data_IF_791554819662
#
_entry.id   IF_791554819662
#
_cell.length_a   1.000
_cell.length_b   1.000
_cell.length_c   1.000
_cell.angle_alpha   90.00
_cell.angle_beta   90.00
_cell.angle_gamma   90.00
#
_symmetry.space_group_name_H-M   'P 1'
#
loop_
_entity.id
_entity.type
_entity.pdbx_description
1 polymer ?
2 non-polymer ?
3 non-polymer ?
4 non-polymer ?
5 non-polymer ?
6 non-polymer ?
7 water ?
#
# COMPACT_ATOMS: atom_id res chain seq x y z
N UNK A 2 -11.79 23.02 5.67
CA UNK A 2 -10.79 22.05 6.23
C UNK A 2 -11.30 21.35 7.50
N UNK A 3 -11.74 20.09 7.37
CA UNK A 3 -12.10 19.23 8.53
C UNK A 3 -10.86 18.99 9.41
N UNK A 4 -11.02 19.00 10.73
CA UNK A 4 -9.88 18.78 11.65
C UNK A 4 -10.07 17.66 12.70
N UNK A 5 -11.25 17.06 12.73
CA UNK A 5 -11.52 15.87 13.53
C UNK A 5 -12.78 15.21 13.00
N UNK A 6 -12.99 13.96 13.43
CA UNK A 6 -14.12 13.15 13.02
C UNK A 6 -14.86 12.67 14.24
N UNK A 7 -14.41 13.12 15.41
CA UNK A 7 -14.96 12.67 16.67
C UNK A 7 -15.41 13.80 17.58
N UNK A 8 -15.73 13.43 18.82
CA UNK A 8 -16.18 14.39 19.82
C UNK A 8 -15.03 14.87 20.74
N UNK A 9 -13.81 14.35 20.55
CA UNK A 9 -12.73 14.71 21.46
C UNK A 9 -11.94 15.95 20.99
N UNK A 10 -12.05 17.04 21.75
CA UNK A 10 -11.28 18.26 21.47
C UNK A 10 -9.76 18.06 21.59
N UNK A 11 -9.31 17.27 22.57
CA UNK A 11 -7.86 16.90 22.67
C UNK A 11 -7.30 16.25 21.38
N UNK A 12 -8.14 15.53 20.66
CA UNK A 12 -7.68 14.86 19.42
C UNK A 12 -7.32 15.79 18.26
N UNK A 13 -7.97 16.93 18.14
CA UNK A 13 -7.63 17.85 17.05
C UNK A 13 -6.16 18.20 17.10
N UNK A 14 -5.69 18.51 18.31
CA UNK A 14 -4.29 18.81 18.60
C UNK A 14 -3.40 17.59 18.37
N UNK A 15 -3.79 16.44 18.91
CA UNK A 15 -2.93 15.24 18.83
C UNK A 15 -2.79 14.80 17.36
N UNK A 16 -3.86 14.94 16.60
CA UNK A 16 -3.84 14.59 15.18
C UNK A 16 -2.94 15.54 14.39
N UNK A 17 -3.14 16.86 14.59
CA UNK A 17 -2.33 17.83 13.85
C UNK A 17 -0.86 17.58 14.23
N UNK A 18 -0.58 17.25 15.48
CA UNK A 18 0.77 16.94 15.89
C UNK A 18 1.34 15.73 15.12
N UNK A 19 0.61 14.61 15.08
CA UNK A 19 1.07 13.43 14.32
C UNK A 19 1.26 13.77 12.86
N UNK A 20 0.35 14.56 12.29
CA UNK A 20 0.43 14.91 10.87
C UNK A 20 1.59 15.80 10.49
N UNK A 21 2.24 16.45 11.46
CA UNK A 21 3.52 17.12 11.15
C UNK A 21 4.55 16.13 10.53
N UNK A 22 4.39 14.83 10.74
CA UNK A 22 5.32 13.83 10.15
C UNK A 22 4.82 13.20 8.83
N UNK A 23 3.81 13.84 8.25
CA UNK A 23 3.23 13.40 6.96
C UNK A 23 4.25 13.02 5.93
N UNK A 24 5.28 13.85 5.75
CA UNK A 24 6.26 13.64 4.70
C UNK A 24 7.40 12.71 5.11
N UNK A 25 7.25 12.04 6.24
CA UNK A 25 8.32 11.24 6.79
C UNK A 25 7.99 9.75 6.85
N UNK A 26 8.99 8.93 6.58
CA UNK A 26 8.87 7.48 6.71
C UNK A 26 8.48 7.09 8.11
N UNK A 27 8.87 7.88 9.11
CA UNK A 27 8.58 7.55 10.50
C UNK A 27 7.22 7.96 11.05
N UNK A 28 6.31 8.50 10.22
CA UNK A 28 4.92 8.73 10.64
C UNK A 28 4.34 7.49 11.29
N UNK A 29 3.50 7.70 12.30
CA UNK A 29 2.87 6.60 12.99
C UNK A 29 1.40 6.58 12.66
N UNK A 30 1.02 5.68 11.75
CA UNK A 30 -0.34 5.60 11.28
C UNK A 30 -1.28 5.05 12.36
N UNK A 31 -0.76 4.26 13.29
CA UNK A 31 -1.64 3.76 14.33
C UNK A 31 -2.15 4.94 15.20
N UNK A 32 -1.28 5.89 15.48
CA UNK A 32 -1.67 7.07 16.25
C UNK A 32 -2.66 7.94 15.44
N UNK A 33 -2.42 8.07 14.14
CA UNK A 33 -3.33 8.78 13.28
C UNK A 33 -4.74 8.19 13.40
N UNK A 34 -4.85 6.87 13.35
CA UNK A 34 -6.14 6.22 13.53
C UNK A 34 -6.75 6.48 14.90
N UNK A 35 -5.93 6.46 15.96
CA UNK A 35 -6.46 6.70 17.31
C UNK A 35 -7.02 8.13 17.42
N UNK A 36 -6.38 9.11 16.82
CA UNK A 36 -6.81 10.48 16.97
C UNK A 36 -7.83 10.97 15.91
N UNK A 37 -8.29 10.08 15.01
CA UNK A 37 -9.24 10.41 13.94
C UNK A 37 -10.56 9.65 14.03
N UNK A 38 -10.84 9.06 15.18
CA UNK A 38 -12.01 8.20 15.39
C UNK A 38 -12.07 7.07 14.36
N UNK A 39 -10.91 6.47 14.18
CA UNK A 39 -10.74 5.40 13.23
C UNK A 39 -11.05 5.77 11.77
N UNK A 40 -10.54 6.91 11.34
CA UNK A 40 -10.58 7.32 9.95
C UNK A 40 -9.20 7.61 9.37
N UNK A 41 -8.24 6.65 9.53
CA UNK A 41 -6.87 6.89 9.09
C UNK A 41 -6.79 7.13 7.59
N UNK A 42 -7.57 6.40 6.82
CA UNK A 42 -7.46 6.51 5.37
C UNK A 42 -8.06 7.83 4.88
N UNK A 43 -9.25 8.17 5.36
CA UNK A 43 -9.86 9.47 5.01
C UNK A 43 -8.97 10.63 5.38
N UNK A 44 -8.46 10.63 6.61
CA UNK A 44 -7.66 11.77 7.09
C UNK A 44 -6.27 11.82 6.45
N UNK A 45 -5.61 10.67 6.31
CA UNK A 45 -4.30 10.73 5.67
C UNK A 45 -4.38 11.14 4.18
N UNK A 46 -5.42 10.67 3.51
CA UNK A 46 -5.59 10.98 2.11
C UNK A 46 -5.91 12.49 1.99
N UNK A 47 -6.76 12.99 2.86
CA UNK A 47 -7.03 14.43 2.91
C UNK A 47 -5.76 15.23 3.15
N UNK A 48 -4.95 14.82 4.12
CA UNK A 48 -3.66 15.47 4.37
C UNK A 48 -2.66 15.39 3.22
N UNK A 49 -2.51 14.21 2.63
CA UNK A 49 -1.67 14.07 1.44
C UNK A 49 -2.14 14.99 0.29
N UNK A 50 -3.42 14.98 -0.05
CA UNK A 50 -3.87 15.78 -1.22
C UNK A 50 -3.66 17.30 -1.03
N UNK A 51 -3.92 17.80 0.17
CA UNK A 51 -3.64 19.22 0.53
C UNK A 51 -2.17 19.55 0.51
N UNK A 52 -1.34 18.66 1.08
CA UNK A 52 0.12 18.82 1.02
C UNK A 52 0.62 18.96 -0.42
N UNK A 53 0.02 18.25 -1.36
CA UNK A 53 0.49 18.28 -2.73
C UNK A 53 -0.33 19.19 -3.62
N UNK A 54 -1.27 19.94 -3.05
CA UNK A 54 -2.14 20.82 -3.82
C UNK A 54 -2.89 20.11 -4.96
N UNK A 55 -3.27 18.84 -4.72
CA UNK A 55 -3.97 18.03 -5.73
C UNK A 55 -5.46 18.38 -5.88
N UNK A 56 -6.11 18.78 -4.79
CA UNK A 56 -7.51 19.23 -4.89
C UNK A 56 -7.61 20.51 -5.76
N UNK A 57 -6.68 21.43 -5.56
CA UNK A 57 -6.58 22.61 -6.43
C UNK A 57 -6.21 22.24 -7.86
N UNK A 58 -5.10 21.53 -8.04
CA UNK A 58 -4.63 21.22 -9.39
C UNK A 58 -5.69 20.53 -10.23
N UNK A 59 -6.41 19.58 -9.63
CA UNK A 59 -7.38 18.81 -10.37
C UNK A 59 -8.85 19.22 -10.16
N UNK A 60 -9.04 20.38 -9.51
CA UNK A 60 -10.38 20.96 -9.24
C UNK A 60 -11.33 19.95 -8.61
N UNK A 61 -10.82 19.31 -7.56
CA UNK A 61 -11.63 18.36 -6.78
C UNK A 61 -12.25 19.08 -5.59
N UNK A 62 -13.56 19.05 -5.49
CA UNK A 62 -14.23 19.60 -4.33
C UNK A 62 -13.86 18.88 -3.03
N UNK A 63 -13.50 19.67 -1.99
CA UNK A 63 -13.20 19.08 -0.66
C UNK A 63 -14.35 18.21 -0.16
N UNK A 64 -15.57 18.67 -0.41
CA UNK A 64 -16.78 17.95 -0.03
C UNK A 64 -16.90 16.56 -0.70
N UNK A 65 -16.69 16.53 -2.00
CA UNK A 65 -16.81 15.29 -2.77
C UNK A 65 -15.66 14.35 -2.35
N UNK A 66 -14.47 14.92 -2.14
CA UNK A 66 -13.30 14.14 -1.79
C UNK A 66 -13.54 13.39 -0.48
N UNK A 67 -14.04 14.09 0.53
CA UNK A 67 -14.30 13.51 1.85
C UNK A 67 -15.37 12.46 1.79
N UNK A 68 -16.41 12.71 1.01
CA UNK A 68 -17.47 11.74 0.86
C UNK A 68 -17.01 10.47 0.14
N UNK A 69 -16.18 10.62 -0.87
CA UNK A 69 -15.67 9.46 -1.60
C UNK A 69 -14.77 8.64 -0.66
N UNK A 70 -13.85 9.33 0.01
CA UNK A 70 -12.84 8.71 0.87
C UNK A 70 -13.48 8.01 2.07
N UNK A 71 -14.46 8.64 2.72
CA UNK A 71 -15.21 8.00 3.78
C UNK A 71 -15.85 6.73 3.31
N UNK A 72 -16.45 6.78 2.12
CA UNK A 72 -17.12 5.62 1.60
C UNK A 72 -16.12 4.53 1.19
N UNK A 73 -15.02 4.92 0.58
CA UNK A 73 -14.00 3.91 0.26
C UNK A 73 -13.52 3.24 1.56
N UNK A 74 -13.24 4.05 2.57
CA UNK A 74 -12.79 3.54 3.85
C UNK A 74 -13.79 2.57 4.43
N UNK A 75 -15.07 2.89 4.32
CA UNK A 75 -16.14 2.04 4.80
C UNK A 75 -16.17 0.71 4.06
N UNK A 76 -15.55 0.61 2.88
CA UNK A 76 -15.58 -0.69 2.16
C UNK A 76 -14.38 -1.57 2.51
N UNK A 77 -13.49 -1.09 3.34
CA UNK A 77 -12.51 -1.94 3.96
C UNK A 77 -13.21 -2.60 5.19
N UNK A 78 -12.96 -3.87 5.41
CA UNK A 78 -13.61 -4.62 6.49
C UNK A 78 -12.86 -4.37 7.79
N UNK A 79 -13.49 -3.70 8.76
CA UNK A 79 -12.82 -3.48 10.05
C UNK A 79 -12.60 -4.76 10.84
N UNK A 80 -13.35 -5.83 10.55
CA UNK A 80 -13.10 -7.14 11.16
C UNK A 80 -12.03 -8.00 10.51
N UNK A 81 -11.27 -7.45 9.57
CA UNK A 81 -10.13 -8.15 8.98
C UNK A 81 -8.91 -7.57 9.67
N UNK A 82 -8.01 -8.43 10.14
CA UNK A 82 -6.93 -8.02 11.07
C UNK A 82 -5.91 -7.14 10.42
N UNK A 83 -5.55 -7.48 9.21
CA UNK A 83 -4.52 -6.74 8.57
C UNK A 83 -5.02 -5.87 7.39
N UNK A 84 -5.70 -6.51 6.44
CA UNK A 84 -6.14 -5.85 5.20
C UNK A 84 -7.41 -5.00 5.46
N UNK A 85 -7.31 -4.09 6.43
CA UNK A 85 -8.35 -3.10 6.74
C UNK A 85 -7.86 -1.69 6.34
N UNK A 86 -8.58 -0.63 6.69
CA UNK A 86 -8.25 0.70 6.17
C UNK A 86 -6.94 1.28 6.72
N UNK A 87 -6.45 0.74 7.84
CA UNK A 87 -5.17 1.22 8.39
C UNK A 87 -4.00 0.86 7.49
N UNK A 88 -4.04 -0.37 6.94
CA UNK A 88 -3.11 -0.83 5.93
C UNK A 88 -3.13 0.02 4.67
N UNK A 89 -4.32 0.28 4.14
CA UNK A 89 -4.48 1.14 2.98
C UNK A 89 -3.92 2.56 3.29
N UNK A 90 -4.25 3.08 4.47
CA UNK A 90 -3.70 4.41 4.87
C UNK A 90 -2.16 4.42 4.84
N UNK A 91 -1.57 3.37 5.40
CA UNK A 91 -0.15 3.20 5.50
C UNK A 91 0.47 3.12 4.15
N UNK A 92 -0.13 2.35 3.24
CA UNK A 92 0.44 2.21 1.94
C UNK A 92 0.31 3.53 1.16
N UNK A 93 -0.79 4.25 1.31
CA UNK A 93 -0.91 5.54 0.64
C UNK A 93 0.14 6.55 1.17
N UNK A 94 0.27 6.63 2.49
CA UNK A 94 1.30 7.54 3.09
C UNK A 94 2.71 7.11 2.71
N UNK A 95 2.97 5.80 2.69
CA UNK A 95 4.30 5.34 2.26
C UNK A 95 4.57 5.71 0.82
N UNK A 96 3.56 5.56 -0.03
CA UNK A 96 3.69 5.96 -1.42
C UNK A 96 3.95 7.48 -1.59
N UNK A 97 3.24 8.29 -0.80
CA UNK A 97 3.48 9.75 -0.78
C UNK A 97 4.95 10.07 -0.43
N UNK A 98 5.54 9.35 0.51
CA UNK A 98 6.98 9.56 0.81
C UNK A 98 7.91 9.15 -0.36
N UNK A 99 7.70 7.95 -0.89
CA UNK A 99 8.50 7.43 -2.01
C UNK A 99 8.43 8.32 -3.22
N UNK A 100 7.30 8.97 -3.46
CA UNK A 100 7.17 9.86 -4.62
C UNK A 100 8.11 11.10 -4.52
N UNK A 101 8.55 11.43 -3.31
CA UNK A 101 9.41 12.60 -3.07
C UNK A 101 10.88 12.28 -2.95
N UNK A 102 11.25 11.01 -3.10
CA UNK A 102 12.64 10.62 -3.05
C UNK A 102 13.48 11.50 -4.04
N UNK A 103 14.67 11.97 -3.61
CA UNK A 103 15.35 12.96 -4.48
C UNK A 103 15.63 12.49 -5.91
N UNK A 104 16.02 11.23 -6.06
CA UNK A 104 16.28 10.62 -7.37
C UNK A 104 15.14 10.76 -8.39
N UNK A 105 13.91 10.78 -7.91
CA UNK A 105 12.77 10.88 -8.81
C UNK A 105 12.27 12.30 -8.90
N UNK A 106 12.97 13.24 -8.29
CA UNK A 106 12.54 14.62 -8.30
C UNK A 106 12.29 15.06 -9.72
N UNK A 107 11.14 15.71 -9.94
CA UNK A 107 10.68 16.24 -11.24
C UNK A 107 10.38 15.20 -12.30
N UNK A 108 10.47 13.91 -11.98
CA UNK A 108 10.22 12.88 -12.98
C UNK A 108 8.75 12.77 -13.36
N UNK A 109 7.85 12.84 -12.37
CA UNK A 109 6.45 12.45 -12.59
C UNK A 109 5.54 13.64 -12.82
N UNK A 110 4.59 13.49 -13.73
CA UNK A 110 3.53 14.44 -13.88
C UNK A 110 2.61 14.39 -12.66
N UNK A 111 1.80 15.43 -12.55
CA UNK A 111 0.84 15.56 -11.49
C UNK A 111 -0.20 14.42 -11.61
N UNK A 112 -0.63 14.12 -12.83
CA UNK A 112 -1.60 13.05 -13.06
C UNK A 112 -1.08 11.73 -12.58
N UNK A 113 0.20 11.50 -12.80
CA UNK A 113 0.87 10.30 -12.38
C UNK A 113 0.98 10.18 -10.84
N UNK A 114 1.26 11.30 -10.18
CA UNK A 114 1.37 11.39 -8.73
C UNK A 114 -0.01 11.06 -8.10
N UNK A 115 -1.03 11.66 -8.68
CA UNK A 115 -2.41 11.42 -8.34
C UNK A 115 -2.82 9.93 -8.50
N UNK A 116 -2.48 9.35 -9.65
CA UNK A 116 -2.74 7.94 -9.93
C UNK A 116 -2.11 7.06 -8.86
N UNK A 117 -0.86 7.33 -8.54
CA UNK A 117 -0.14 6.50 -7.64
C UNK A 117 -0.75 6.52 -6.24
N UNK A 118 -1.12 7.69 -5.72
CA UNK A 118 -1.66 7.77 -4.37
C UNK A 118 -3.06 7.19 -4.30
N UNK A 119 -3.85 7.42 -5.34
CA UNK A 119 -5.18 6.84 -5.44
C UNK A 119 -5.09 5.31 -5.53
N UNK A 120 -4.15 4.78 -6.33
CA UNK A 120 -3.93 3.35 -6.45
C UNK A 120 -3.60 2.73 -5.08
N UNK A 121 -2.72 3.36 -4.32
CA UNK A 121 -2.39 2.91 -2.97
C UNK A 121 -3.64 2.85 -2.06
N UNK A 122 -4.46 3.90 -2.11
CA UNK A 122 -5.69 4.01 -1.32
C UNK A 122 -6.69 2.91 -1.55
N UNK A 123 -6.87 2.56 -2.81
CA UNK A 123 -7.83 1.55 -3.21
C UNK A 123 -7.33 0.11 -3.24
N UNK A 124 -6.05 -0.12 -3.03
CA UNK A 124 -5.44 -1.30 -3.59
C UNK A 124 -5.86 -2.58 -2.91
N UNK A 125 -6.39 -2.53 -1.69
CA UNK A 125 -6.92 -3.72 -1.02
C UNK A 125 -8.39 -3.56 -0.61
N UNK A 126 -9.17 -2.66 -1.26
CA UNK A 126 -10.55 -2.39 -0.80
C UNK A 126 -11.49 -3.62 -0.89
N UNK A 127 -12.31 -3.81 0.13
CA UNK A 127 -13.22 -4.94 0.25
C UNK A 127 -12.52 -6.31 0.32
N UNK A 128 -11.30 -6.32 0.85
CA UNK A 128 -10.53 -7.57 1.03
C UNK A 128 -11.24 -8.41 2.08
N UNK A 129 -11.48 -9.70 1.80
CA UNK A 129 -12.20 -10.51 2.76
C UNK A 129 -11.32 -11.23 3.78
N UNK A 130 -10.00 -11.10 3.69
CA UNK A 130 -9.07 -11.63 4.70
C UNK A 130 -8.58 -13.05 4.44
N UNK A 131 -8.74 -13.47 3.20
CA UNK A 131 -8.24 -14.75 2.74
C UNK A 131 -7.60 -14.54 1.37
N UNK A 132 -6.72 -15.45 1.02
CA UNK A 132 -5.83 -15.31 -0.12
C UNK A 132 -6.56 -15.68 -1.41
N UNK A 133 -5.97 -15.32 -2.54
CA UNK A 133 -6.49 -15.66 -3.84
C UNK A 133 -6.64 -17.18 -3.96
N UNK A 134 -5.60 -17.90 -3.51
CA UNK A 134 -5.66 -19.36 -3.52
C UNK A 134 -6.79 -19.98 -2.70
N UNK A 135 -7.08 -19.47 -1.50
CA UNK A 135 -8.25 -19.90 -0.77
C UNK A 135 -9.57 -19.59 -1.56
N UNK A 136 -9.65 -18.43 -2.23
CA UNK A 136 -10.87 -18.11 -2.97
C UNK A 136 -11.06 -19.06 -4.14
N UNK A 137 -9.97 -19.41 -4.82
CA UNK A 137 -9.98 -20.28 -5.98
C UNK A 137 -10.36 -21.72 -5.54
N UNK A 138 -9.77 -22.18 -4.45
CA UNK A 138 -9.93 -23.55 -4.00
C UNK A 138 -11.29 -23.77 -3.39
N UNK A 139 -11.93 -22.72 -2.86
CA UNK A 139 -13.27 -22.86 -2.33
C UNK A 139 -14.39 -22.55 -3.35
N UNK A 140 -14.02 -22.30 -4.59
CA UNK A 140 -14.98 -22.04 -5.65
C UNK A 140 -15.82 -20.85 -5.29
N UNK A 141 -15.18 -19.80 -4.78
CA UNK A 141 -15.91 -18.67 -4.30
C UNK A 141 -16.50 -17.84 -5.45
N UNK A 142 -17.47 -17.02 -5.12
CA UNK A 142 -18.10 -16.14 -6.12
C UNK A 142 -17.04 -15.24 -6.84
N UNK A 143 -16.08 -14.68 -6.09
CA UNK A 143 -15.03 -13.86 -6.68
C UNK A 143 -14.17 -14.63 -7.67
N UNK A 144 -13.75 -15.87 -7.34
CA UNK A 144 -12.92 -16.66 -8.23
C UNK A 144 -13.73 -17.08 -9.48
N UNK A 145 -15.01 -17.25 -9.33
CA UNK A 145 -15.87 -17.56 -10.49
C UNK A 145 -16.09 -16.32 -11.35
N UNK A 146 -16.12 -15.16 -10.72
CA UNK A 146 -16.26 -13.90 -11.51
C UNK A 146 -15.00 -13.62 -12.36
N UNK A 147 -13.85 -13.79 -11.75
CA UNK A 147 -12.58 -13.42 -12.31
C UNK A 147 -11.76 -14.58 -12.85
N UNK A 148 -12.37 -15.75 -13.01
CA UNK A 148 -11.64 -16.82 -13.70
C UNK A 148 -10.25 -17.14 -13.11
N UNK A 149 -10.17 -17.07 -11.79
CA UNK A 149 -9.01 -17.47 -10.99
C UNK A 149 -7.79 -16.58 -11.17
N UNK A 150 -7.93 -15.51 -11.94
CA UNK A 150 -6.76 -14.67 -12.29
C UNK A 150 -6.81 -13.33 -11.55
N UNK A 151 -5.81 -13.11 -10.72
CA UNK A 151 -5.70 -11.88 -9.88
C UNK A 151 -7.07 -11.49 -9.34
N UNK A 152 -7.68 -12.46 -8.67
CA UNK A 152 -9.08 -12.41 -8.22
C UNK A 152 -9.27 -11.20 -7.33
N UNK A 153 -8.51 -11.13 -6.25
CA UNK A 153 -8.73 -10.03 -5.30
C UNK A 153 -8.37 -8.69 -5.96
N UNK A 154 -7.24 -8.63 -6.64
CA UNK A 154 -6.73 -7.35 -7.20
C UNK A 154 -7.69 -6.79 -8.23
N UNK A 155 -8.31 -7.68 -9.02
CA UNK A 155 -9.33 -7.22 -9.98
C UNK A 155 -10.54 -6.66 -9.20
N UNK A 156 -10.91 -7.34 -8.11
CA UNK A 156 -12.02 -6.91 -7.28
C UNK A 156 -11.77 -5.58 -6.64
N UNK A 157 -10.57 -5.36 -6.12
CA UNK A 157 -10.23 -4.08 -5.46
C UNK A 157 -10.38 -2.91 -6.43
N UNK A 158 -9.92 -3.12 -7.67
CA UNK A 158 -10.07 -2.10 -8.73
C UNK A 158 -11.53 -1.83 -9.08
N UNK A 159 -12.31 -2.89 -9.22
CA UNK A 159 -13.71 -2.79 -9.56
C UNK A 159 -14.44 -1.99 -8.53
N UNK A 160 -14.22 -2.28 -7.25
CA UNK A 160 -14.90 -1.58 -6.21
C UNK A 160 -14.49 -0.06 -6.23
N UNK A 161 -13.19 0.17 -6.29
CA UNK A 161 -12.67 1.54 -6.31
C UNK A 161 -13.24 2.39 -7.43
N UNK A 162 -13.37 1.82 -8.62
CA UNK A 162 -13.83 2.59 -9.77
C UNK A 162 -15.35 2.68 -9.82
N UNK A 163 -16.03 1.63 -9.34
CA UNK A 163 -17.46 1.65 -9.24
C UNK A 163 -17.95 2.72 -8.29
N UNK A 164 -17.21 3.01 -7.23
CA UNK A 164 -17.61 4.05 -6.28
C UNK A 164 -17.55 5.48 -6.86
N UNK A 165 -16.80 5.69 -7.93
CA UNK A 165 -16.79 7.00 -8.62
C UNK A 165 -18.00 7.27 -9.49
N UNK A 166 -18.85 6.27 -9.70
CA UNK A 166 -19.99 6.39 -10.63
C UNK A 166 -21.16 7.24 -10.10
N UNK A 167 -21.17 7.60 -8.83
CA UNK A 167 -22.22 8.44 -8.29
C UNK A 167 -21.69 9.88 -8.31
N UNK A 168 -22.43 10.82 -8.89
CA UNK A 168 -21.97 12.22 -9.02
C UNK A 168 -21.40 12.77 -7.73
N UNK A 169 -22.10 12.50 -6.62
CA UNK A 169 -21.70 12.99 -5.30
C UNK A 169 -20.33 12.48 -4.84
N UNK A 170 -19.84 11.40 -5.45
CA UNK A 170 -18.59 10.81 -5.05
C UNK A 170 -17.52 10.90 -6.17
N UNK A 171 -17.84 11.51 -7.34
CA UNK A 171 -16.89 11.51 -8.46
C UNK A 171 -15.82 12.56 -8.30
N UNK A 172 -14.79 12.21 -7.55
CA UNK A 172 -13.66 13.10 -7.34
C UNK A 172 -12.92 13.48 -8.64
N UNK A 173 -13.09 12.68 -9.70
CA UNK A 173 -12.37 12.92 -10.97
C UNK A 173 -13.24 13.61 -12.02
N UNK A 174 -14.35 14.19 -11.58
CA UNK A 174 -15.29 14.88 -12.44
C UNK A 174 -14.66 15.95 -13.35
N UNK A 175 -13.70 16.70 -12.83
CA UNK A 175 -13.10 17.80 -13.60
C UNK A 175 -11.80 17.47 -14.30
N UNK A 176 -11.38 16.20 -14.30
CA UNK A 176 -10.34 15.79 -15.25
C UNK A 176 -10.97 15.74 -16.64
N UNK A 177 -10.15 15.87 -17.67
CA UNK A 177 -10.66 15.67 -19.04
C UNK A 177 -10.86 14.18 -19.32
N UNK A 178 -11.58 13.86 -20.38
CA UNK A 178 -11.80 12.47 -20.80
C UNK A 178 -10.49 11.71 -20.96
N UNK A 179 -9.53 12.32 -21.63
CA UNK A 179 -8.22 11.69 -21.82
C UNK A 179 -7.44 11.53 -20.53
N UNK A 180 -7.55 12.51 -19.66
CA UNK A 180 -6.95 12.41 -18.33
C UNK A 180 -7.52 11.20 -17.57
N UNK A 181 -8.84 11.11 -17.49
CA UNK A 181 -9.51 10.00 -16.82
C UNK A 181 -9.05 8.65 -17.41
N UNK A 182 -9.01 8.60 -18.75
CA UNK A 182 -8.52 7.45 -19.49
C UNK A 182 -7.12 7.04 -19.14
N UNK A 183 -6.20 8.00 -19.12
CA UNK A 183 -4.83 7.68 -18.73
C UNK A 183 -4.69 7.30 -17.23
N UNK A 184 -5.46 7.94 -16.36
CA UNK A 184 -5.33 7.65 -14.92
C UNK A 184 -5.82 6.18 -14.65
N UNK A 185 -6.93 5.83 -15.26
CA UNK A 185 -7.50 4.47 -15.18
C UNK A 185 -6.51 3.44 -15.60
N UNK A 186 -5.95 3.62 -16.79
CA UNK A 186 -4.91 2.69 -17.23
C UNK A 186 -3.80 2.59 -16.20
N UNK A 187 -3.34 3.73 -15.67
CA UNK A 187 -2.20 3.69 -14.76
C UNK A 187 -2.54 2.98 -13.44
N UNK A 188 -3.72 3.26 -12.92
CA UNK A 188 -4.15 2.70 -11.62
C UNK A 188 -4.36 1.18 -11.72
N UNK A 189 -4.99 0.75 -12.82
CA UNK A 189 -5.21 -0.68 -13.07
C UNK A 189 -3.88 -1.42 -13.06
N UNK A 190 -2.93 -0.85 -13.80
CA UNK A 190 -1.56 -1.38 -13.88
C UNK A 190 -0.97 -1.47 -12.49
N UNK A 191 -1.07 -0.40 -11.70
CA UNK A 191 -0.37 -0.43 -10.41
C UNK A 191 -0.99 -1.43 -9.43
N UNK A 192 -2.32 -1.48 -9.38
CA UNK A 192 -2.99 -2.38 -8.42
C UNK A 192 -2.81 -3.86 -8.80
N UNK A 193 -2.93 -4.17 -10.10
CA UNK A 193 -2.65 -5.56 -10.51
C UNK A 193 -1.25 -6.04 -10.17
N UNK A 194 -0.28 -5.12 -10.17
CA UNK A 194 1.10 -5.42 -9.76
C UNK A 194 1.31 -5.72 -8.31
N UNK A 195 0.30 -5.43 -7.46
CA UNK A 195 0.40 -5.79 -6.07
C UNK A 195 0.09 -7.30 -5.84
N UNK A 196 -0.38 -8.02 -6.87
CA UNK A 196 -0.64 -9.49 -6.74
C UNK A 196 0.73 -10.21 -6.51
N UNK A 197 0.93 -10.86 -5.38
CA UNK A 197 2.24 -11.48 -5.08
C UNK A 197 2.66 -12.54 -6.11
N UNK A 198 1.70 -13.15 -6.79
CA UNK A 198 2.04 -14.12 -7.82
C UNK A 198 2.83 -13.47 -8.97
N UNK A 199 2.83 -12.13 -9.06
CA UNK A 199 3.56 -11.39 -10.09
C UNK A 199 4.91 -10.83 -9.61
N UNK A 200 5.31 -11.09 -8.38
CA UNK A 200 6.42 -10.36 -7.79
C UNK A 200 7.75 -10.78 -8.44
N UNK A 201 7.98 -12.09 -8.51
CA UNK A 201 9.26 -12.59 -9.07
C UNK A 201 9.52 -11.96 -10.40
N UNK A 202 8.49 -11.88 -11.23
CA UNK A 202 8.67 -11.32 -12.56
C UNK A 202 8.83 -9.81 -12.59
N UNK A 203 8.21 -9.14 -11.62
CA UNK A 203 8.27 -7.69 -11.52
C UNK A 203 9.69 -7.29 -11.08
N UNK A 204 10.24 -8.07 -10.17
CA UNK A 204 11.57 -7.81 -9.67
C UNK A 204 12.60 -8.02 -10.78
N UNK A 205 12.47 -9.13 -11.54
CA UNK A 205 13.38 -9.41 -12.66
C UNK A 205 13.44 -8.21 -13.56
N UNK A 206 12.27 -7.71 -13.96
CA UNK A 206 12.23 -6.58 -14.88
C UNK A 206 12.78 -5.28 -14.22
N UNK A 207 12.62 -5.17 -12.91
CA UNK A 207 13.13 -3.99 -12.21
C UNK A 207 14.65 -4.02 -12.15
N UNK A 208 15.21 -5.16 -11.74
CA UNK A 208 16.67 -5.39 -11.79
C UNK A 208 17.19 -5.03 -13.17
N UNK A 209 16.57 -5.62 -14.18
CA UNK A 209 16.92 -5.38 -15.57
C UNK A 209 16.90 -3.92 -15.98
N UNK A 210 16.06 -3.12 -15.33
CA UNK A 210 16.05 -1.67 -15.57
C UNK A 210 17.10 -0.93 -14.71
N UNK A 211 17.38 -1.43 -13.51
CA UNK A 211 18.43 -0.84 -12.67
C UNK A 211 19.76 -0.95 -13.42
N UNK A 212 20.05 -2.14 -13.97
CA UNK A 212 21.22 -2.39 -14.83
C UNK A 212 21.47 -1.31 -15.87
N UNK A 213 20.43 -0.84 -16.55
CA UNK A 213 20.62 0.08 -17.68
C UNK A 213 20.21 1.52 -17.37
N UNK A 214 20.26 1.87 -16.08
CA UNK A 214 19.75 3.16 -15.62
C UNK A 214 20.69 4.30 -15.99
N UNK A 215 20.09 5.47 -16.16
CA UNK A 215 20.80 6.64 -16.63
C UNK A 215 20.56 7.83 -15.70
N UNK A 216 21.25 7.83 -14.56
CA UNK A 216 21.30 8.96 -13.62
C UNK A 216 21.89 10.17 -14.34
N UNK A 217 21.07 11.15 -14.68
CA UNK A 217 21.57 12.40 -15.29
C UNK A 217 22.56 13.17 -14.39
N UNK A 218 23.29 14.12 -14.99
CA UNK A 218 24.33 14.92 -14.32
C UNK A 218 23.89 15.46 -12.95
N UNK A 219 22.73 16.10 -12.91
CA UNK A 219 22.24 16.71 -11.65
C UNK A 219 21.79 15.70 -10.56
N UNK A 220 21.96 14.40 -10.79
CA UNK A 220 21.65 13.37 -9.78
C UNK A 220 20.28 12.69 -9.90
N UNK A 221 19.52 13.05 -10.94
CA UNK A 221 18.15 12.55 -11.11
C UNK A 221 18.07 11.49 -12.21
N UNK A 222 17.36 10.39 -11.91
CA UNK A 222 17.06 9.38 -12.91
C UNK A 222 16.33 9.98 -14.11
N UNK A 223 16.83 9.63 -15.28
CA UNK A 223 16.21 9.95 -16.55
C UNK A 223 15.31 8.79 -16.87
N UNK A 224 14.01 9.08 -16.99
CA UNK A 224 12.99 8.10 -17.31
C UNK A 224 12.15 8.81 -18.33
N UNK A 225 12.44 8.52 -19.59
CA UNK A 225 12.06 9.43 -20.67
C UNK A 225 10.70 9.10 -21.28
N UNK A 226 10.34 7.82 -21.30
CA UNK A 226 9.04 7.39 -21.86
C UNK A 226 8.02 6.87 -20.79
N UNK A 227 6.75 6.90 -21.15
CA UNK A 227 5.69 6.34 -20.32
C UNK A 227 6.07 4.96 -19.78
N UNK A 228 6.55 4.09 -20.65
CA UNK A 228 6.85 2.72 -20.25
C UNK A 228 7.77 2.65 -19.06
N UNK A 229 8.79 3.51 -19.02
CA UNK A 229 9.74 3.47 -17.91
C UNK A 229 9.08 4.05 -16.66
N UNK A 230 8.29 5.10 -16.85
CA UNK A 230 7.68 5.78 -15.72
C UNK A 230 6.66 4.88 -15.01
N UNK A 231 5.72 4.30 -15.75
CA UNK A 231 4.75 3.36 -15.14
C UNK A 231 5.44 2.15 -14.53
N UNK A 232 6.64 1.79 -15.00
CA UNK A 232 7.30 0.63 -14.41
C UNK A 232 7.89 0.94 -13.02
N UNK A 233 8.37 2.18 -12.87
CA UNK A 233 8.84 2.62 -11.57
C UNK A 233 7.65 2.80 -10.59
N UNK A 234 6.54 3.32 -11.09
CA UNK A 234 5.32 3.53 -10.33
C UNK A 234 4.77 2.19 -9.81
N UNK A 235 4.69 1.18 -10.68
CA UNK A 235 4.20 -0.13 -10.22
C UNK A 235 5.10 -0.73 -9.19
N UNK A 236 6.42 -0.53 -9.32
CA UNK A 236 7.34 -1.07 -8.32
C UNK A 236 7.30 -0.25 -7.00
N UNK A 237 7.10 1.04 -7.10
CA UNK A 237 6.96 1.90 -5.91
C UNK A 237 5.76 1.47 -5.03
N UNK A 238 4.59 1.34 -5.64
CA UNK A 238 3.37 0.92 -4.91
C UNK A 238 3.56 -0.48 -4.31
N UNK A 239 4.20 -1.37 -5.06
CA UNK A 239 4.59 -2.68 -4.57
C UNK A 239 5.51 -2.58 -3.36
N UNK A 240 6.51 -1.70 -3.43
CA UNK A 240 7.44 -1.57 -2.29
C UNK A 240 6.73 -1.07 -1.06
N UNK A 241 5.86 -0.08 -1.29
CA UNK A 241 5.05 0.53 -0.24
C UNK A 241 4.14 -0.53 0.41
N UNK A 242 3.54 -1.40 -0.41
CA UNK A 242 2.72 -2.53 0.09
C UNK A 242 3.59 -3.45 0.94
N UNK A 243 4.85 -3.62 0.53
CA UNK A 243 5.82 -4.45 1.25
C UNK A 243 6.80 -3.60 2.08
N UNK A 244 6.31 -2.53 2.70
CA UNK A 244 7.17 -1.64 3.50
C UNK A 244 7.15 -1.90 5.00
N UNK A 245 6.26 -2.72 5.53
CA UNK A 245 6.16 -2.81 6.97
C UNK A 245 7.52 -3.17 7.62
N UNK A 246 8.29 -4.10 7.00
CA UNK A 246 9.56 -4.49 7.65
C UNK A 246 10.64 -3.44 7.64
N UNK A 247 10.45 -2.41 6.81
CA UNK A 247 11.37 -1.30 6.67
C UNK A 247 11.10 -0.12 7.62
N UNK A 248 10.11 -0.24 8.50
CA UNK A 248 9.69 0.83 9.41
C UNK A 248 10.28 0.54 10.77
N UNK A 249 10.18 1.50 11.70
CA UNK A 249 10.69 1.27 13.06
C UNK A 249 10.18 -0.08 13.60
N UNK A 250 10.95 -0.68 14.50
CA UNK A 250 10.62 -2.00 15.04
C UNK A 250 9.31 -1.98 15.77
N UNK A 251 9.04 -0.90 16.52
CA UNK A 251 7.76 -0.76 17.19
C UNK A 251 6.54 -0.87 16.24
N UNK A 252 6.64 -0.30 15.05
CA UNK A 252 5.55 -0.36 14.05
C UNK A 252 5.49 -1.77 13.39
N UNK A 253 6.64 -2.21 12.89
CA UNK A 253 6.77 -3.54 12.26
C UNK A 253 6.17 -4.63 13.12
N UNK A 254 6.44 -4.63 14.41
CA UNK A 254 5.97 -5.72 15.27
C UNK A 254 4.46 -5.75 15.35
N UNK A 255 3.81 -4.58 15.39
CA UNK A 255 2.33 -4.53 15.40
C UNK A 255 1.75 -4.94 14.06
N UNK A 256 2.40 -4.58 12.95
CA UNK A 256 2.00 -5.07 11.64
C UNK A 256 2.08 -6.61 11.53
N UNK A 257 3.23 -7.18 11.92
CA UNK A 257 3.39 -8.64 12.02
C UNK A 257 2.31 -9.31 12.81
N UNK A 258 2.03 -8.84 14.00
CA UNK A 258 0.93 -9.41 14.76
C UNK A 258 -0.45 -9.40 14.03
N UNK A 259 -0.69 -8.35 13.24
CA UNK A 259 -1.97 -8.30 12.51
C UNK A 259 -1.97 -9.28 11.36
N UNK A 260 -0.91 -9.35 10.58
CA UNK A 260 -0.97 -10.25 9.45
C UNK A 260 -1.05 -11.72 9.89
N UNK A 261 -0.50 -12.04 11.08
CA UNK A 261 -0.53 -13.43 11.57
C UNK A 261 -1.86 -13.75 12.18
N UNK A 262 -2.48 -12.81 12.84
CA UNK A 262 -3.85 -13.01 13.21
C UNK A 262 -4.69 -13.37 11.94
N UNK A 263 -4.58 -12.56 10.90
CA UNK A 263 -5.39 -12.79 9.68
C UNK A 263 -5.06 -14.16 9.08
N UNK A 264 -3.78 -14.41 8.89
CA UNK A 264 -3.33 -15.69 8.33
C UNK A 264 -3.80 -16.87 9.15
N UNK A 265 -3.60 -16.82 10.47
CA UNK A 265 -4.09 -17.89 11.29
C UNK A 265 -5.60 -18.11 11.22
N UNK A 266 -6.34 -17.01 11.07
CA UNK A 266 -7.79 -17.13 10.89
C UNK A 266 -8.16 -17.81 9.57
N UNK A 267 -7.42 -17.57 8.50
CA UNK A 267 -7.61 -18.34 7.28
C UNK A 267 -7.33 -19.83 7.55
N UNK A 268 -6.26 -20.08 8.30
CA UNK A 268 -5.88 -21.45 8.67
C UNK A 268 -7.01 -22.19 9.33
N UNK A 269 -7.68 -21.52 10.27
CA UNK A 269 -8.80 -22.09 10.98
C UNK A 269 -10.00 -22.41 10.09
N UNK A 270 -10.30 -21.48 9.15
CA UNK A 270 -11.40 -21.68 8.19
C UNK A 270 -11.10 -22.88 7.31
N UNK A 271 -9.84 -23.01 6.88
CA UNK A 271 -9.44 -24.14 6.09
C UNK A 271 -9.70 -25.43 6.89
N UNK A 272 -9.37 -25.44 8.18
CA UNK A 272 -9.54 -26.61 9.03
C UNK A 272 -11.01 -26.97 9.13
N UNK A 273 -11.83 -25.97 9.49
CA UNK A 273 -13.30 -26.05 9.43
C UNK A 273 -13.84 -26.68 8.16
N UNK A 274 -13.18 -26.48 7.03
CA UNK A 274 -13.66 -27.02 5.75
C UNK A 274 -13.01 -28.33 5.34
N UNK A 275 -12.14 -28.88 6.19
CA UNK A 275 -11.48 -30.14 5.86
C UNK A 275 -10.52 -29.96 4.70
N UNK A 276 -10.12 -28.72 4.45
CA UNK A 276 -9.17 -28.43 3.39
C UNK A 276 -7.82 -28.72 3.96
N UNK A 277 -6.84 -28.83 3.06
CA UNK A 277 -5.42 -28.85 3.40
C UNK A 277 -4.99 -27.49 4.02
N UNK A 278 -4.33 -27.51 5.19
CA UNK A 278 -4.00 -26.24 5.87
C UNK A 278 -2.77 -25.63 5.20
N UNK A 279 -2.85 -24.40 4.74
CA UNK A 279 -1.66 -23.74 4.19
C UNK A 279 -0.64 -23.59 5.33
N UNK A 280 0.59 -24.10 5.17
CA UNK A 280 1.50 -24.17 6.35
C UNK A 280 1.76 -22.87 7.15
N UNK A 281 1.96 -21.75 6.45
CA UNK A 281 2.17 -20.46 7.11
C UNK A 281 0.91 -19.92 7.82
N UNK A 282 -0.24 -20.52 7.50
CA UNK A 282 -1.52 -20.15 8.10
C UNK A 282 -1.90 -21.07 9.23
N UNK A 283 -1.00 -22.00 9.58
CA UNK A 283 -1.34 -22.99 10.63
C UNK A 283 -0.87 -22.54 12.03
N UNK A 284 -1.80 -22.17 12.91
CA UNK A 284 -1.40 -21.58 14.17
C UNK A 284 -0.72 -22.63 15.09
N UNK A 285 -1.03 -23.90 14.90
CA UNK A 285 -0.50 -24.99 15.72
C UNK A 285 0.93 -25.39 15.40
N UNK A 286 1.47 -24.93 14.28
CA UNK A 286 2.82 -25.30 13.91
C UNK A 286 3.71 -24.13 13.44
N UNK A 287 3.15 -23.08 12.81
CA UNK A 287 4.01 -22.06 12.14
C UNK A 287 4.65 -21.09 13.15
N UNK A 288 5.88 -20.67 12.87
CA UNK A 288 6.60 -19.75 13.75
C UNK A 288 6.55 -18.35 13.16
N UNK A 289 5.94 -17.44 13.90
CA UNK A 289 5.88 -16.02 13.43
C UNK A 289 7.25 -15.54 13.06
N UNK A 290 8.20 -15.77 13.96
CA UNK A 290 9.54 -15.21 13.80
C UNK A 290 10.28 -15.70 12.56
N UNK A 291 10.24 -17.01 12.31
CA UNK A 291 10.81 -17.57 11.10
C UNK A 291 10.14 -17.03 9.83
N UNK A 292 8.84 -16.87 9.88
CA UNK A 292 8.11 -16.37 8.71
C UNK A 292 8.60 -14.99 8.29
N UNK A 293 8.86 -14.12 9.26
CA UNK A 293 9.38 -12.79 8.96
C UNK A 293 10.81 -12.87 8.47
N UNK A 294 11.67 -13.63 9.15
CA UNK A 294 13.04 -13.80 8.65
C UNK A 294 12.97 -14.31 7.22
N UNK A 295 12.16 -15.36 7.03
CA UNK A 295 11.98 -15.94 5.68
C UNK A 295 11.45 -14.91 4.69
N UNK A 296 10.38 -14.21 5.08
CA UNK A 296 9.79 -13.19 4.20
C UNK A 296 10.77 -12.10 3.83
N UNK A 297 11.56 -11.62 4.78
CA UNK A 297 12.57 -10.61 4.43
C UNK A 297 13.62 -11.19 3.47
N UNK A 298 14.22 -12.32 3.88
CA UNK A 298 15.33 -12.91 3.12
C UNK A 298 14.91 -13.20 1.71
N UNK A 299 13.71 -13.78 1.54
CA UNK A 299 13.29 -14.23 0.23
C UNK A 299 12.55 -13.21 -0.61
N UNK A 300 11.89 -12.24 0.03
CA UNK A 300 11.03 -11.32 -0.73
C UNK A 300 11.33 -9.81 -0.46
N UNK A 301 11.26 -9.38 0.78
CA UNK A 301 11.38 -7.93 1.06
C UNK A 301 12.80 -7.36 0.76
N UNK A 302 13.84 -7.99 1.30
CA UNK A 302 15.22 -7.48 1.07
C UNK A 302 15.59 -7.43 -0.41
N UNK A 303 15.37 -8.54 -1.16
CA UNK A 303 15.70 -8.48 -2.58
C UNK A 303 15.00 -7.40 -3.34
N UNK A 304 13.76 -7.11 -2.96
CA UNK A 304 13.03 -6.02 -3.60
C UNK A 304 13.61 -4.64 -3.22
N UNK A 305 13.81 -4.41 -1.93
CA UNK A 305 14.23 -3.06 -1.48
C UNK A 305 15.70 -2.78 -1.86
N UNK A 306 16.54 -3.80 -1.71
CA UNK A 306 17.92 -3.74 -2.20
C UNK A 306 17.92 -3.27 -3.63
N UNK A 307 17.01 -3.82 -4.42
CA UNK A 307 16.92 -3.41 -5.81
C UNK A 307 16.34 -2.00 -5.94
N UNK A 308 15.34 -1.66 -5.12
CA UNK A 308 14.84 -0.29 -5.15
C UNK A 308 16.01 0.66 -4.75
N UNK A 309 16.73 0.36 -3.68
CA UNK A 309 17.82 1.23 -3.21
C UNK A 309 18.82 1.51 -4.33
N UNK A 310 19.22 0.42 -4.98
CA UNK A 310 20.09 0.52 -6.14
C UNK A 310 19.60 1.61 -7.07
N UNK A 311 18.32 1.53 -7.42
CA UNK A 311 17.69 2.48 -8.32
C UNK A 311 17.69 3.94 -7.85
N UNK A 312 17.51 4.17 -6.55
CA UNK A 312 17.33 5.54 -6.04
C UNK A 312 18.56 6.03 -5.25
N UNK A 313 19.64 5.25 -5.28
CA UNK A 313 20.88 5.51 -4.54
C UNK A 313 21.23 7.00 -4.47
N UNK A 314 21.65 7.47 -3.28
CA UNK A 314 21.70 6.74 -2.02
C UNK A 314 20.42 6.95 -1.18
N UNK A 315 19.34 7.40 -1.82
CA UNK A 315 18.10 7.81 -1.09
C UNK A 315 17.61 6.78 -0.06
N UNK A 316 17.75 5.48 -0.35
CA UNK A 316 17.07 4.45 0.44
C UNK A 316 17.94 3.72 1.42
N UNK A 317 19.14 4.25 1.70
CA UNK A 317 20.09 3.50 2.49
C UNK A 317 19.60 3.27 3.90
N UNK A 318 18.95 4.28 4.49
CA UNK A 318 18.46 4.12 5.88
C UNK A 318 17.33 3.10 6.02
N UNK A 319 16.52 2.97 4.97
CA UNK A 319 15.50 1.92 4.93
C UNK A 319 16.17 0.56 4.98
N UNK A 320 17.12 0.34 4.08
CA UNK A 320 17.87 -0.92 4.03
C UNK A 320 18.48 -1.33 5.34
N UNK A 321 19.05 -0.37 6.06
CA UNK A 321 19.66 -0.67 7.35
C UNK A 321 18.63 -0.98 8.38
N UNK A 322 17.49 -0.28 8.30
CA UNK A 322 16.44 -0.59 9.27
C UNK A 322 15.95 -2.03 9.08
N UNK A 323 15.70 -2.39 7.84
CA UNK A 323 15.27 -3.76 7.46
C UNK A 323 16.25 -4.82 8.03
N UNK A 324 17.53 -4.60 7.76
CA UNK A 324 18.56 -5.55 8.21
C UNK A 324 18.56 -5.63 9.73
N UNK A 325 18.47 -4.49 10.41
CA UNK A 325 18.28 -4.51 11.86
C UNK A 325 17.05 -5.32 12.31
N UNK A 326 15.92 -5.05 11.67
CA UNK A 326 14.68 -5.74 12.04
C UNK A 326 14.74 -7.27 11.77
N UNK A 327 15.27 -7.64 10.62
CA UNK A 327 15.57 -9.03 10.26
C UNK A 327 16.37 -9.66 11.40
N UNK A 328 17.53 -9.07 11.69
CA UNK A 328 18.37 -9.49 12.81
C UNK A 328 17.60 -9.57 14.09
N UNK A 329 16.65 -8.66 14.29
CA UNK A 329 15.89 -8.73 15.53
C UNK A 329 15.00 -9.96 15.61
N UNK A 330 14.30 -10.31 14.51
CA UNK A 330 13.41 -11.51 14.56
C UNK A 330 14.23 -12.82 14.61
N UNK A 331 15.34 -12.86 13.90
CA UNK A 331 16.25 -14.05 13.98
C UNK A 331 16.59 -14.31 15.43
N UNK A 332 17.04 -13.26 16.11
CA UNK A 332 17.46 -13.41 17.51
C UNK A 332 16.31 -13.83 18.41
N UNK A 333 15.06 -13.67 17.97
CA UNK A 333 13.91 -14.26 18.69
C UNK A 333 13.66 -15.73 18.36
N UNK A 334 14.31 -16.29 17.36
CA UNK A 334 14.18 -17.74 17.10
C UNK A 334 15.10 -18.46 18.10
N UNK A 335 14.55 -19.27 19.02
CA UNK A 335 15.42 -19.88 20.06
C UNK A 335 16.63 -20.73 19.58
N UNK A 336 16.55 -21.30 18.37
CA UNK A 336 17.61 -22.15 17.83
C UNK A 336 18.55 -21.36 16.88
N UNK A 337 19.74 -21.91 16.64
CA UNK A 337 20.73 -21.36 15.69
C UNK A 337 20.22 -20.15 14.89
#
# INVERSE_FOLDING_TARGET
MSISRFGVNTENEDHLAKELEDLNKWGLNIFNVAGYSHNRPLTCIMYAIFQERDLLKTFRISSDTFITYMMTLEDHYHSDVAYHNSLHAADVAQSTHVLLSTPALDAVFTDLEILAAIFAAAIHDVDHPGVSNQFLINTNSELALMYNDESVLENHHLAVGFKLLQEEHCDIFMNLTKKQRQTLRKMVIDMVLATDMSKHMSLLADLKTMVETKKVTSSGVLLLDNYTDRIQVLRNMVHCADLSNPTKSLELYRQWTDRIMEEFFQQGDKERERGMEISPMCDKHTASVEKSQVGFIDYIVHPLWETWADLVQPDAQDILDTLEDNRNWYQAMIPQAPAPPLDEQNRDCQGLM
#
